data_IF_623180963860
#
_entry.id   IF_623180963860
#
_cell.length_a   1.000
_cell.length_b   1.000
_cell.length_c   1.000
_cell.angle_alpha   90.00
_cell.angle_beta   90.00
_cell.angle_gamma   90.00
#
_symmetry.space_group_name_H-M   'P 1'
#
loop_
_entity.id
_entity.type
_entity.pdbx_description
1 polymer ?
#
# COMPACT_ATOMS: atom_id res chain seq x y z
N UNK A 1 3.73 -12.15 13.18
CA UNK A 1 4.23 -11.81 13.65
C UNK A 1 4.18 -9.86 12.94
N UNK A 2 3.89 -8.87 14.06
CA UNK A 2 3.54 -7.82 13.32
C UNK A 2 4.67 -6.94 13.30
N UNK A 3 5.21 -6.62 11.95
CA UNK A 3 6.60 -5.89 11.34
C UNK A 3 6.36 -4.59 12.10
N UNK A 4 7.47 -4.07 12.19
CA UNK A 4 7.11 -2.27 12.73
C UNK A 4 7.63 -1.48 10.86
N UNK A 5 6.84 -0.38 11.17
CA UNK A 5 7.41 0.52 10.34
C UNK A 5 8.42 1.61 11.05
N UNK A 6 9.23 1.84 10.44
CA UNK A 6 10.61 2.77 10.66
C UNK A 6 10.52 3.48 9.74
N UNK A 7 10.77 5.24 10.55
CA UNK A 7 10.55 6.34 10.02
C UNK A 7 11.87 7.33 9.89
N UNK A 8 12.73 7.99 9.60
CA UNK A 8 13.73 8.91 9.74
C UNK A 8 13.64 9.59 8.97
N UNK A 9 13.19 10.62 9.49
CA UNK A 9 12.94 12.12 9.21
C UNK A 9 14.05 13.27 9.90
N UNK A 10 15.11 12.52 10.68
CA UNK A 10 15.99 13.90 10.88
C UNK A 10 17.59 12.93 10.02
N UNK A 11 18.91 13.90 10.22
CA UNK A 11 20.06 13.13 9.99
C UNK A 11 20.70 12.21 10.86
N UNK A 12 20.98 10.90 10.18
CA UNK A 12 21.11 10.00 11.02
C UNK A 12 21.98 8.78 10.33
N UNK A 13 23.21 8.30 11.53
CA UNK A 13 24.10 7.20 10.17
C UNK A 13 23.38 6.10 11.16
N UNK A 14 23.29 5.07 10.28
CA UNK A 14 22.42 3.66 10.07
C UNK A 14 23.32 2.79 9.75
N UNK A 15 23.67 1.68 10.98
CA UNK A 15 24.39 0.57 10.65
C UNK A 15 23.69 -0.39 11.36
N UNK A 16 24.66 -1.79 11.40
CA UNK A 16 23.91 -3.16 11.65
C UNK A 16 24.81 -3.77 12.40
N UNK A 17 24.62 -4.40 13.98
CA UNK A 17 25.14 -5.12 14.96
C UNK A 17 24.35 -6.05 15.59
N UNK A 18 25.07 -7.21 15.86
CA UNK A 18 23.91 -8.48 16.09
C UNK A 18 22.43 -8.22 16.01
N UNK A 19 22.82 -8.83 14.57
CA UNK A 19 21.35 -8.91 13.65
C UNK A 19 19.85 -7.56 13.88
N UNK A 20 20.64 -6.59 14.76
CA UNK A 20 19.95 -5.12 15.07
C UNK A 20 19.91 -3.97 13.78
N UNK A 21 19.08 -3.43 13.69
CA UNK A 21 19.43 -1.75 13.10
C UNK A 21 20.08 -0.94 13.95
N UNK A 22 21.38 -0.62 13.85
CA UNK A 22 21.45 0.45 15.12
C UNK A 22 21.43 1.70 14.54
N UNK A 23 20.72 2.95 14.80
CA UNK A 23 20.94 3.93 14.75
C UNK A 23 21.52 5.06 15.50
N UNK A 24 22.31 6.31 15.38
CA UNK A 24 22.59 7.01 15.88
C UNK A 24 21.96 8.19 15.40
N UNK A 25 21.49 9.34 16.53
CA UNK A 25 21.00 10.57 16.37
C UNK A 25 22.56 11.45 15.63
N UNK A 26 22.09 12.29 14.96
CA UNK A 26 23.62 13.32 14.47
C UNK A 26 23.37 14.28 15.54
N UNK A 27 22.10 15.09 15.83
CA UNK A 27 21.81 16.04 16.34
C UNK A 27 22.24 15.56 18.12
N UNK A 28 21.71 14.61 18.31
CA UNK A 28 21.39 14.11 20.24
C UNK A 28 22.78 13.10 20.51
N UNK A 29 23.78 12.22 19.29
CA UNK A 29 23.98 11.11 19.66
C UNK A 29 23.72 10.14 20.57
N UNK A 30 22.43 9.92 20.67
CA UNK A 30 21.33 9.41 21.37
C UNK A 30 21.41 8.15 20.35
N UNK A 31 21.64 6.70 20.84
CA UNK A 31 21.69 5.48 20.03
C UNK A 31 20.70 4.19 20.69
N UNK A 32 19.72 4.16 19.66
CA UNK A 32 19.07 2.83 19.60
C UNK A 32 19.02 1.64 18.47
N UNK A 33 18.35 0.69 19.21
CA UNK A 33 18.60 -0.57 17.98
C UNK A 33 17.57 -1.05 18.05
N UNK A 34 17.18 -1.83 17.12
CA UNK A 34 15.87 -2.38 17.00
C UNK A 34 16.25 -3.88 16.21
N UNK A 35 16.09 -5.51 16.42
CA UNK A 35 15.93 -6.00 15.50
C UNK A 35 15.26 -6.02 14.22
N UNK A 36 16.33 -6.27 13.18
CA UNK A 36 16.10 -6.60 12.15
C UNK A 36 14.70 -7.36 11.37
N UNK A 37 14.52 -8.21 12.02
CA UNK A 37 13.46 -9.43 11.85
C UNK A 37 12.36 -8.48 12.60
N UNK A 38 11.99 -7.74 13.03
CA UNK A 38 11.06 -7.15 13.43
C UNK A 38 10.66 -5.93 12.60
N UNK A 39 11.09 -5.58 11.76
CA UNK A 39 11.37 -4.09 10.51
C UNK A 39 10.60 -4.80 9.24
N UNK A 40 9.17 -4.11 8.92
CA UNK A 40 8.53 -4.56 7.83
C UNK A 40 8.84 -3.59 6.66
N UNK A 41 8.79 -1.87 6.89
CA UNK A 41 9.39 -0.90 6.39
C UNK A 41 10.30 -0.15 7.10
N UNK A 42 11.05 0.65 6.07
CA UNK A 42 12.24 1.39 6.38
C UNK A 42 12.20 2.81 5.64
N UNK A 43 11.63 3.66 6.05
CA UNK A 43 11.55 4.86 5.25
C UNK A 43 12.47 6.01 5.93
N UNK A 44 13.41 6.68 4.34
CA UNK A 44 14.45 7.43 5.17
C UNK A 44 13.99 8.69 4.23
N UNK A 45 13.56 9.71 5.07
CA UNK A 45 13.11 10.95 4.53
C UNK A 45 14.05 12.34 5.15
N UNK A 46 15.24 11.64 4.68
CA UNK A 46 16.59 13.11 5.22
C UNK A 46 17.46 12.63 4.49
N UNK A 47 17.79 13.73 3.46
CA UNK A 47 18.92 14.12 2.70
C UNK A 47 20.61 13.86 3.24
N UNK A 48 20.72 13.93 4.75
CA UNK A 48 21.76 13.79 5.16
C UNK A 48 22.15 12.10 6.13
N UNK A 49 20.73 11.40 5.99
CA UNK A 49 20.90 10.08 6.35
C UNK A 49 22.08 9.16 5.42
N UNK A 50 22.97 8.36 6.52
CA UNK A 50 23.96 7.73 6.21
C UNK A 50 23.69 6.63 6.71
N UNK A 51 23.71 5.33 5.75
CA UNK A 51 23.60 4.05 5.88
C UNK A 51 24.63 3.07 5.32
N UNK A 52 24.86 1.80 5.86
CA UNK A 52 25.91 1.15 5.86
C UNK A 52 25.26 -0.09 4.82
N UNK A 53 26.45 -0.60 3.82
CA UNK A 53 25.78 -1.53 2.88
C UNK A 53 25.18 -2.84 3.03
N UNK A 54 26.04 -3.24 4.87
CA UNK A 54 25.82 -4.43 5.50
C UNK A 54 24.96 -4.09 5.87
N UNK A 55 23.73 -3.45 6.58
CA UNK A 55 22.43 -2.81 7.12
C UNK A 55 21.93 -2.87 5.86
N UNK A 56 21.75 -2.70 4.86
CA UNK A 56 20.78 -2.59 3.31
C UNK A 56 20.48 -3.88 3.41
N UNK A 57 21.63 -4.98 2.75
CA UNK A 57 21.85 -6.14 2.74
C UNK A 57 20.89 -7.04 3.68
N UNK A 58 21.13 -6.48 4.87
CA UNK A 58 20.49 -7.62 5.76
C UNK A 58 19.11 -7.11 5.77
N UNK A 59 18.42 -6.07 5.97
CA UNK A 59 17.11 -5.49 5.57
C UNK A 59 16.60 -6.47 4.58
N UNK A 60 17.45 -6.54 3.39
CA UNK A 60 16.85 -7.00 2.72
C UNK A 60 16.68 -8.75 2.42
N UNK A 61 17.36 -9.31 3.12
CA UNK A 61 17.52 -10.42 3.29
C UNK A 61 16.51 -11.08 4.24
N UNK A 62 16.08 -10.06 5.23
CA UNK A 62 14.64 -10.11 5.95
C UNK A 62 13.30 -9.49 5.39
N UNK A 63 13.66 -9.15 4.26
CA UNK A 63 12.09 -8.87 3.23
C UNK A 63 11.76 -7.66 3.40
N UNK A 64 12.23 -6.56 4.19
CA UNK A 64 12.06 -5.03 4.13
C UNK A 64 12.42 -4.70 3.16
N UNK A 65 10.96 -3.51 2.92
CA UNK A 65 10.57 -3.05 2.06
C UNK A 65 11.46 -1.49 2.57
N UNK A 66 12.28 -0.70 1.72
CA UNK A 66 13.02 -0.22 1.75
C UNK A 66 12.78 1.31 0.85
N UNK A 67 12.33 2.52 1.57
CA UNK A 67 11.52 3.80 0.72
C UNK A 67 12.77 4.83 1.34
N UNK A 68 13.02 5.84 -0.30
CA UNK A 68 13.89 6.64 -0.15
C UNK A 68 12.78 7.58 -0.65
N UNK A 69 12.92 8.83 0.34
CA UNK A 69 12.80 10.18 -0.43
C UNK A 69 13.13 11.80 -1.11
N UNK A 70 12.63 12.18 -1.72
CA UNK A 70 13.61 13.38 -2.21
C UNK A 70 13.89 14.47 -1.22
N UNK A 71 13.56 15.53 -1.53
CA UNK A 71 14.17 16.89 -1.10
C UNK A 71 12.86 17.88 -0.77
N UNK A 72 11.78 17.31 -1.36
CA UNK A 72 10.72 17.58 -0.81
C UNK A 72 9.43 16.73 -0.14
N UNK A 73 10.30 15.40 0.49
CA UNK A 73 9.66 14.49 1.09
C UNK A 73 8.68 13.50 0.99
N UNK A 74 9.05 13.39 -0.57
CA UNK A 74 7.65 12.56 -1.37
C UNK A 74 8.72 11.32 -1.62
N UNK A 75 8.07 10.05 -1.39
CA UNK A 75 8.68 8.96 -1.89
C UNK A 75 9.21 8.83 -3.22
N UNK A 76 10.10 8.46 -3.78
CA UNK A 76 10.70 8.46 -5.00
C UNK A 76 11.38 7.12 -5.41
N UNK A 77 12.05 6.28 -4.54
CA UNK A 77 12.81 5.01 -4.86
C UNK A 77 12.20 4.07 -3.65
N UNK A 78 12.34 2.54 -3.93
CA UNK A 78 12.31 1.63 -3.27
C UNK A 78 12.91 0.54 -3.74
N UNK A 79 13.49 -0.33 -2.56
CA UNK A 79 14.11 -1.74 -2.60
C UNK A 79 13.45 -2.29 -1.86
N UNK A 80 13.76 -3.71 -3.17
CA UNK A 80 12.92 -4.70 -2.62
C UNK A 80 13.83 -5.71 -2.36
N UNK A 81 13.48 -7.19 -1.65
CA UNK A 81 14.35 -8.39 -1.84
C UNK A 81 14.44 -8.83 -3.20
N UNK A 82 15.49 -8.89 -4.12
CA UNK A 82 14.96 -9.82 -5.15
C UNK A 82 14.99 -11.35 -5.29
N UNK A 83 15.24 -11.95 -4.39
CA UNK A 83 14.81 -13.31 -4.04
C UNK A 83 14.18 -13.72 -2.44
N UNK A 84 12.89 -13.11 -2.92
CA UNK A 84 12.11 -13.12 -1.77
C UNK A 84 11.13 -14.53 -1.41
N UNK A 85 11.36 -15.74 -2.32
CA UNK A 85 10.71 -16.94 -2.20
C UNK A 85 11.67 -18.32 -2.97
N UNK A 86 11.18 -19.07 -2.17
CA UNK A 86 11.85 -20.77 -2.82
C UNK A 86 11.44 -21.26 -3.50
N UNK A 87 10.47 -21.02 -4.48
CA UNK A 87 9.39 -21.32 -5.56
C UNK A 87 9.72 -20.41 -6.88
N UNK A 88 10.44 -19.12 -6.66
CA UNK A 88 10.22 -17.63 -7.07
C UNK A 88 10.02 -18.11 -8.87
N UNK A 89 11.07 -18.66 -9.47
CA UNK A 89 10.97 -19.16 -10.83
C UNK A 89 9.73 -19.62 -11.42
N UNK A 90 9.20 -21.14 -10.45
CA UNK A 90 7.81 -21.27 -11.12
C UNK A 90 6.71 -20.62 -10.73
N UNK A 91 6.87 -19.82 -9.73
CA UNK A 91 5.94 -18.54 -9.32
C UNK A 91 5.87 -17.53 -10.77
N UNK A 92 6.65 -17.24 -10.73
CA UNK A 92 7.35 -16.24 -11.95
C UNK A 92 6.37 -16.72 -13.39
N UNK A 93 6.70 -18.23 -13.70
CA UNK A 93 6.03 -18.79 -14.50
C UNK A 93 4.77 -18.92 -14.75
N UNK A 94 4.27 -19.21 -13.77
CA UNK A 94 2.32 -19.21 -13.54
C UNK A 94 2.08 -17.74 -13.44
N UNK A 95 2.52 -16.62 -13.28
CA UNK A 95 2.05 -15.12 -13.76
C UNK A 95 2.73 -14.74 -14.93
N UNK A 96 3.43 -15.07 -15.43
CA UNK A 96 3.57 -14.77 -16.87
C UNK A 96 2.60 -15.48 -17.97
N UNK A 97 2.31 -16.87 -17.70
CA UNK A 97 1.56 -18.05 -18.37
C UNK A 97 0.03 -17.47 -18.23
N UNK A 98 -0.48 -16.85 -16.85
CA UNK A 98 -1.59 -16.26 -16.83
C UNK A 98 -2.29 -15.93 -17.92
N UNK A 99 -3.56 -16.92 -18.37
CA UNK A 99 -4.38 -16.32 -19.51
C UNK A 99 -5.12 -14.99 -19.20
N UNK A 100 -5.06 -14.44 -20.31
CA UNK A 100 -6.19 -13.02 -20.11
C UNK A 100 -7.77 -13.41 -19.42
N UNK A 101 -8.27 -14.42 -19.76
CA UNK A 101 -9.67 -14.71 -18.97
C UNK A 101 -9.36 -14.72 -17.46
N UNK A 102 -8.21 -15.14 -17.11
CA UNK A 102 -7.94 -15.09 -15.19
C UNK A 102 -7.96 -13.61 -15.43
N UNK A 103 -6.84 -13.12 -15.50
CA UNK A 103 -6.66 -11.76 -15.45
C UNK A 103 -7.82 -10.75 -14.97
N UNK A 104 -8.93 -10.74 -16.47
CA UNK A 104 -9.84 -10.22 -16.60
C UNK A 104 -10.74 -10.47 -15.40
N UNK A 105 -10.84 -11.56 -14.81
CA UNK A 105 -11.67 -12.53 -13.84
C UNK A 105 -10.98 -11.83 -12.00
N UNK A 106 -9.48 -11.73 -12.63
CA UNK A 106 -9.13 -11.48 -11.27
C UNK A 106 -9.25 -9.68 -10.91
N UNK A 107 -9.15 -9.16 -12.06
CA UNK A 107 -9.47 -7.74 -11.81
C UNK A 107 -11.10 -7.70 -11.61
N UNK A 108 -11.86 -8.09 -12.42
CA UNK A 108 -13.13 -8.08 -11.68
C UNK A 108 -13.76 -8.18 -10.01
N UNK A 109 -12.58 -8.94 -9.57
CA UNK A 109 -12.71 -8.93 -8.16
C UNK A 109 -12.20 -7.89 -7.11
N UNK A 110 -10.98 -7.37 -7.87
CA UNK A 110 -10.50 -6.48 -7.08
C UNK A 110 -11.51 -4.95 -7.36
N UNK A 111 -11.94 -4.84 -8.66
CA UNK A 111 -12.77 -3.69 -8.47
C UNK A 111 -14.07 -4.05 -7.83
N UNK A 112 -14.69 -5.14 -7.76
CA UNK A 112 -16.06 -5.32 -7.36
C UNK A 112 -15.50 -5.11 -5.53
N UNK A 113 -14.58 -5.36 -5.21
CA UNK A 113 -14.23 -5.27 -3.78
C UNK A 113 -13.73 -3.55 -3.29
N UNK A 114 -12.75 -2.95 -3.99
CA UNK A 114 -12.61 -1.67 -4.31
C UNK A 114 -13.82 -1.04 -3.96
N UNK A 115 -14.68 -0.59 -4.96
CA UNK A 115 -16.02 -0.04 -4.71
C UNK A 115 -17.09 -0.13 -3.46
N UNK A 116 -16.58 -1.87 -2.70
CA UNK A 116 -17.94 -2.20 -1.96
C UNK A 116 -17.14 -1.49 -0.84
N UNK A 117 -15.49 -1.03 -0.72
CA UNK A 117 -15.01 -0.49 0.26
C UNK A 117 -14.68 0.70 0.36
N UNK A 118 -14.70 1.28 -0.95
CA UNK A 118 -15.27 2.78 -0.63
C UNK A 118 -16.54 3.43 -0.41
N UNK A 119 -17.76 2.20 -0.27
CA UNK A 119 -19.24 2.20 0.45
C UNK A 119 -19.11 2.33 1.36
N UNK A 120 -17.97 1.28 2.04
CA UNK A 120 -18.07 1.63 3.38
C UNK A 120 -17.47 2.58 4.37
N UNK A 121 -16.60 3.62 3.85
CA UNK A 121 -15.97 4.29 3.60
C UNK A 121 -17.08 5.76 3.96
N UNK A 122 -17.55 5.81 2.90
CA UNK A 122 -18.66 6.41 2.78
C UNK A 122 -19.61 7.00 3.84
N UNK A 123 -20.33 4.97 3.65
CA UNK A 123 -21.07 5.10 4.91
C UNK A 123 -20.72 5.70 6.33
N UNK A 124 -19.73 5.02 6.80
CA UNK A 124 -19.01 6.23 8.05
C UNK A 124 -19.09 7.70 7.95
N UNK A 125 -18.90 8.37 6.60
CA UNK A 125 -19.22 9.84 6.50
C UNK A 125 -20.32 9.96 6.26
N UNK A 126 -21.76 9.30 6.85
CA UNK A 126 -22.90 8.93 5.96
C UNK A 126 -23.14 9.81 4.85
N UNK A 127 -22.81 9.20 3.61
CA UNK A 127 -23.49 9.58 2.45
C UNK A 127 -23.84 8.32 1.99
N UNK A 128 -25.08 8.73 0.89
CA UNK A 128 -25.41 7.29 0.58
C UNK A 128 -25.22 6.68 -0.24
N UNK A 129 -25.11 4.82 -0.10
CA UNK A 129 -24.30 4.15 -0.76
C UNK A 129 -24.67 3.37 -1.78
N UNK A 130 -26.05 3.21 -1.66
CA UNK A 130 -26.64 2.40 -2.68
C UNK A 130 -26.32 2.05 -3.78
N UNK A 131 -26.30 3.19 -4.34
CA UNK A 131 -25.51 3.13 -6.01
C UNK A 131 -24.28 2.57 -6.30
N UNK A 132 -23.68 2.65 -5.46
CA UNK A 132 -22.03 1.64 -4.57
C UNK A 132 -22.08 0.59 -5.23
N UNK A 133 -23.41 -0.16 -3.56
CA UNK A 133 -23.36 -1.68 -3.94
C UNK A 133 -23.98 -2.00 -5.26
N UNK A 134 -24.69 -1.50 -6.15
CA UNK A 134 -25.08 -2.11 -7.50
C UNK A 134 -24.60 -1.85 -8.23
N UNK A 135 -23.12 -0.97 -8.37
CA UNK A 135 -22.05 -0.63 -9.58
C UNK A 135 -20.83 -1.74 -8.98
N UNK A 136 -20.53 -2.61 -7.64
CA UNK A 136 -19.69 -3.28 -7.34
C UNK A 136 -20.80 -4.86 -7.67
N UNK A 137 -22.20 -4.74 -7.61
CA UNK A 137 -22.27 -6.19 -7.92
C UNK A 137 -22.58 -6.34 -9.54
N UNK A 138 -22.43 -5.59 -10.49
CA UNK A 138 -22.47 -5.28 -11.99
C UNK A 138 -21.10 -5.38 -12.53
N UNK A 139 -20.35 -5.38 -11.30
CA UNK A 139 -18.92 -5.41 -12.34
C UNK A 139 -18.79 -6.55 -13.13
N UNK A 140 -18.53 -6.82 -14.42
CA UNK A 140 -18.20 -7.99 -15.17
C UNK A 140 -16.79 -8.17 -14.99
N UNK A 141 -16.09 -9.11 -16.16
CA UNK A 141 -15.19 -8.98 -16.38
C UNK A 141 -14.10 -8.36 -17.10
N UNK A 142 -12.87 -8.10 -16.28
CA UNK A 142 -12.15 -6.68 -16.68
C UNK A 142 -12.88 -5.07 -16.65
N UNK A 143 -13.74 -5.54 -15.87
CA UNK A 143 -14.57 -4.44 -15.39
C UNK A 143 -14.94 -3.45 -17.36
N UNK A 144 -15.82 -4.12 -17.99
CA UNK A 144 -16.05 -3.70 -19.29
C UNK A 144 -16.81 -2.46 -19.85
N UNK A 145 -17.70 -2.23 -18.29
CA UNK A 145 -18.62 -1.12 -18.18
C UNK A 145 -17.74 -0.06 -17.40
N UNK A 146 -17.02 -0.12 -16.98
CA UNK A 146 -15.90 1.07 -16.45
C UNK A 146 -16.80 1.20 -14.94
N UNK A 147 -17.21 0.21 -14.62
CA UNK A 147 -17.98 0.93 -13.18
C UNK A 147 -16.88 1.55 -11.88
N UNK A 148 -15.60 0.83 -12.06
CA UNK A 148 -14.07 1.57 -11.46
C UNK A 148 -14.70 3.02 -11.54
N UNK A 149 -14.55 3.96 -12.75
CA UNK A 149 -14.53 5.43 -12.84
C UNK A 149 -15.50 5.72 -12.26
N UNK A 150 -17.14 5.31 -12.86
CA UNK A 150 -18.54 5.65 -12.37
C UNK A 150 -18.26 5.75 -10.89
N UNK A 151 -17.51 5.12 -9.91
CA UNK A 151 -17.72 4.61 -8.67
C UNK A 151 -16.93 5.98 -8.04
N UNK A 152 -15.31 6.06 -8.64
CA UNK A 152 -14.50 6.92 -7.91
C UNK A 152 -14.75 8.34 -8.21
N UNK A 153 -15.68 8.69 -9.26
CA UNK A 153 -16.59 10.08 -9.50
C UNK A 153 -17.61 10.20 -8.27
N UNK A 154 -18.56 9.75 -7.95
CA UNK A 154 -19.12 9.37 -7.21
C UNK A 154 -18.57 9.15 -5.40
N UNK A 155 -17.29 8.43 -5.53
CA UNK A 155 -16.22 9.06 -4.32
C UNK A 155 -15.82 9.74 -4.02
N UNK A 156 -14.99 10.62 -5.13
CA UNK A 156 -14.33 11.51 -4.36
C UNK A 156 -14.99 12.88 -4.50
N UNK A 157 -16.39 12.95 -5.30
CA UNK A 157 -17.39 13.96 -5.20
C UNK A 157 -17.71 14.20 -3.69
N UNK A 158 -17.66 13.06 -3.23
CA UNK A 158 -18.33 12.93 -1.40
C UNK A 158 -17.59 12.52 -0.20
N UNK A 159 -16.54 12.53 -0.78
CA UNK A 159 -15.46 11.83 0.50
C UNK A 159 -15.15 12.81 1.83
N UNK A 160 -14.85 13.54 1.23
CA UNK A 160 -14.34 15.01 1.98
C UNK A 160 -15.52 16.59 1.88
N UNK A 161 -16.28 16.44 2.37
CA UNK A 161 -17.65 16.73 2.61
C UNK A 161 -17.18 18.29 2.92
N UNK A 162 -16.39 18.67 3.74
CA UNK A 162 -15.90 19.75 4.29
C UNK A 162 -14.91 20.74 3.36
N UNK A 163 -14.51 19.82 1.92
CA UNK A 163 -13.64 20.22 1.07
C UNK A 163 -14.21 20.63 -0.27
N UNK A 164 -15.20 21.16 -0.64
CA UNK A 164 -16.31 20.58 -1.49
C UNK A 164 -15.63 20.73 -2.73
N UNK A 165 -14.72 21.63 -3.23
CA UNK A 165 -14.02 21.59 -4.35
C UNK A 165 -12.77 20.40 -4.71
N UNK A 166 -13.01 19.81 -3.97
CA UNK A 166 -11.88 19.05 -3.82
C UNK A 166 -11.81 17.62 -4.86
N UNK A 167 -11.03 17.73 -5.69
CA UNK A 167 -10.24 17.28 -7.18
C UNK A 167 -9.29 16.19 -6.39
N UNK A 168 -9.29 15.03 -7.05
CA UNK A 168 -8.10 13.74 -7.07
C UNK A 168 -7.53 14.00 -7.90
N UNK A 169 -6.23 14.61 -7.59
CA UNK A 169 -5.36 15.02 -8.89
C UNK A 169 -3.55 14.42 -8.42
N UNK A 170 -2.88 14.25 -8.89
CA UNK A 170 -1.57 13.62 -8.87
C UNK A 170 -0.76 14.72 -7.88
N UNK A 171 -1.05 15.73 -8.42
CA UNK A 171 -0.14 16.65 -8.25
C UNK A 171 -1.15 18.18 -7.82
N UNK A 172 -1.95 17.70 -7.29
CA UNK A 172 -2.80 18.55 -6.61
C UNK A 172 -2.99 19.30 -5.62
N UNK A 173 -3.83 20.28 -4.99
CA UNK A 173 -3.41 20.71 -3.23
C UNK A 173 -3.78 19.93 -2.51
N UNK A 174 -3.46 19.93 -1.02
CA UNK A 174 -3.93 19.24 0.17
C UNK A 174 -5.50 19.16 -0.27
N UNK A 175 -6.03 17.70 0.39
CA UNK A 175 -5.03 17.03 0.81
C UNK A 175 -4.13 15.34 -0.31
N UNK A 176 -3.89 15.82 -1.26
CA UNK A 176 -3.64 14.98 -2.57
C UNK A 176 -2.37 14.53 -1.86
N UNK A 177 -1.81 15.45 -1.42
CA UNK A 177 -0.39 15.13 -0.87
C UNK A 177 -0.05 14.05 0.01
N UNK A 178 -1.46 14.01 1.09
CA UNK A 178 -1.47 13.27 2.08
C UNK A 178 -1.90 11.78 1.55
N UNK A 179 -2.74 11.63 0.58
CA UNK A 179 -3.28 10.41 0.15
C UNK A 179 -2.13 9.81 -0.87
N UNK A 180 -1.26 10.74 -1.90
CA UNK A 180 0.02 10.61 -2.33
C UNK A 180 1.14 9.73 -1.02
N UNK A 181 1.04 10.63 -0.34
CA UNK A 181 2.33 9.66 0.39
C UNK A 181 1.62 8.49 1.54
N UNK A 182 0.40 8.55 1.88
CA UNK A 182 0.07 7.26 2.38
C UNK A 182 -0.17 5.35 1.19
N UNK A 183 -0.42 6.36 -0.12
CA UNK A 183 -0.17 5.10 -1.32
C UNK A 183 1.25 5.00 -1.41
N UNK A 184 2.27 5.58 -1.37
CA UNK A 184 3.18 5.14 -1.62
C UNK A 184 3.76 4.08 -0.32
N UNK A 185 3.08 4.96 0.68
CA UNK A 185 3.67 3.23 1.83
C UNK A 185 2.64 2.38 1.90
N UNK A 186 1.39 2.45 1.60
CA UNK A 186 0.45 1.22 1.04
C UNK A 186 1.11 0.69 -0.34
N UNK A 187 1.30 0.64 -1.15
CA UNK A 187 2.56 0.47 -2.34
C UNK A 187 3.50 -0.56 -1.92
N UNK A 188 4.35 -0.29 -0.72
CA UNK A 188 5.76 -0.89 -0.23
C UNK A 188 5.05 -1.81 0.29
N UNK A 189 4.23 -2.37 0.63
CA UNK A 189 3.89 -3.28 2.11
C UNK A 189 2.96 -4.09 0.75
N UNK A 190 2.70 -4.04 0.09
CA UNK A 190 1.86 -4.35 -1.21
C UNK A 190 3.34 -5.01 -1.83
N UNK A 191 3.78 -4.64 -2.44
CA UNK A 191 5.09 -4.83 -3.53
C UNK A 191 6.06 -5.87 -2.53
N UNK A 192 6.53 -5.52 -1.57
CA UNK A 192 7.43 -6.48 -0.58
C UNK A 192 6.05 -7.96 -0.25
N UNK A 193 5.23 -7.67 -0.03
CA UNK A 193 4.26 -8.72 -0.04
C UNK A 193 3.97 -9.62 -1.37
N UNK A 194 4.00 -9.02 -2.48
CA UNK A 194 3.97 -9.85 -3.74
C UNK A 194 5.51 -10.23 -3.93
N UNK A 195 6.60 -9.48 -3.36
CA UNK A 195 8.03 -10.30 -3.76
C UNK A 195 7.98 -11.90 -2.71
N UNK A 196 7.62 -11.66 -1.50
CA UNK A 196 7.59 -12.15 -0.54
C UNK A 196 6.45 -13.49 -0.67
N UNK A 197 5.52 -13.89 -1.66
CA UNK A 197 4.66 -14.05 -2.25
C UNK A 197 4.99 -15.22 -3.50
N UNK A 198 6.55 -14.55 -4.11
CA UNK A 198 6.95 -15.02 -5.32
C UNK A 198 6.63 -14.74 -6.52
N UNK A 199 5.99 -13.12 -6.63
CA UNK A 199 5.62 -12.48 -7.64
C UNK A 199 5.94 -11.32 -7.92
N UNK A 200 6.02 -10.69 -9.40
CA UNK A 200 7.08 -10.10 -9.69
C UNK A 200 5.62 -8.51 -9.27
N UNK A 201 6.33 -7.43 -9.23
CA UNK A 201 5.25 -6.02 -8.63
C UNK A 201 4.89 -5.47 -9.65
N UNK A 202 5.93 -6.00 -10.74
CA UNK A 202 5.82 -5.15 -12.03
C UNK A 202 4.52 -5.73 -13.04
N UNK A 203 4.52 -6.80 -13.28
CA UNK A 203 3.47 -7.43 -14.22
C UNK A 203 1.83 -7.51 -13.12
N UNK A 204 1.26 -6.66 -14.21
CA UNK A 204 -0.11 -6.09 -13.17
C UNK A 204 -1.23 -6.93 -14.16
N UNK A 205 -2.14 -7.27 -13.39
CA UNK A 205 -3.05 -8.27 -13.94
C UNK A 205 -3.88 -7.17 -14.72
N UNK A 206 -4.38 -5.87 -14.94
CA UNK A 206 -4.81 -4.98 -15.66
C UNK A 206 -3.87 -3.32 -16.20
N UNK A 207 -3.67 -3.15 -15.08
CA UNK A 207 -2.43 -2.04 -15.83
C UNK A 207 -1.11 -2.72 -16.08
N UNK A 208 -0.65 -2.01 -17.24
CA UNK A 208 0.06 -2.14 -17.97
C UNK A 208 0.90 -0.77 -18.44
N UNK A 209 1.49 -0.21 -18.08
CA UNK A 209 2.05 0.99 -18.38
C UNK A 209 3.77 0.69 -18.26
N UNK A 210 4.21 0.94 -19.27
CA UNK A 210 5.62 0.52 -19.36
C UNK A 210 6.63 1.43 -18.55
N UNK A 211 6.36 2.77 -18.29
CA UNK A 211 6.96 3.74 -17.00
C UNK A 211 6.90 3.16 -15.75
N UNK A 212 5.84 2.24 -15.02
CA UNK A 212 5.17 1.94 -13.85
C UNK A 212 6.05 0.42 -13.64
N UNK A 213 6.88 0.76 -12.93
CA UNK A 213 7.48 -0.61 -11.87
C UNK A 213 6.52 -1.60 -11.18
N UNK A 214 5.28 -0.78 -11.06
CA UNK A 214 4.38 -1.31 -9.71
C UNK A 214 3.40 -1.97 -10.52
N UNK A 215 2.79 -1.77 -11.67
CA UNK A 215 1.78 -2.26 -12.26
C UNK A 215 0.94 -3.21 -11.05
N UNK A 216 1.14 -4.16 -10.58
CA UNK A 216 0.88 -5.33 -10.30
C UNK A 216 0.46 -4.94 -8.51
N UNK A 217 1.49 -4.20 -7.80
CA UNK A 217 1.11 -3.39 -6.15
C UNK A 217 0.03 -2.39 -6.35
N UNK A 218 0.09 -1.87 -7.42
CA UNK A 218 -0.88 -0.97 -8.16
C UNK A 218 -2.12 -1.33 -7.82
N UNK A 219 -2.48 -2.41 -9.21
CA UNK A 219 -3.61 -3.40 -8.89
C UNK A 219 -4.44 -3.84 -7.92
N UNK A 220 -3.25 -4.43 -6.74
CA UNK A 220 -3.93 -5.14 -5.91
C UNK A 220 -3.95 -4.44 -4.56
N UNK A 221 -3.54 -3.03 -4.24
CA UNK A 221 -3.65 -2.43 -3.36
C UNK A 221 -5.03 -1.54 -3.40
N UNK A 222 -5.56 -1.85 -4.84
CA UNK A 222 -6.87 -0.92 -4.81
C UNK A 222 -7.50 -1.35 -3.88
N UNK A 223 -8.39 -2.42 -3.35
CA UNK A 223 -9.35 -2.40 -2.17
C UNK A 223 -9.39 -2.01 -1.07
N UNK A 224 -7.70 -1.56 -0.61
CA UNK A 224 -7.22 -1.45 0.41
C UNK A 224 -6.77 0.25 0.46
N UNK A 225 -6.66 1.07 -0.88
CA UNK A 225 -6.82 2.81 -0.86
C UNK A 225 -7.96 2.74 0.23
N UNK A 226 -9.31 2.98 0.30
CA UNK A 226 -10.05 3.11 1.28
C UNK A 226 -9.69 3.28 2.98
N UNK A 227 -8.70 2.67 2.96
CA UNK A 227 -8.08 2.09 4.34
C UNK A 227 -7.54 3.69 4.56
N UNK A 228 -6.53 4.13 3.31
CA UNK A 228 -5.52 4.97 3.65
C UNK A 228 -6.91 6.25 3.57
N UNK A 229 -7.93 6.32 2.77
CA UNK A 229 -8.50 7.58 2.56
C UNK A 229 -9.53 7.80 4.00
N UNK A 230 -9.37 6.71 4.73
CA UNK A 230 -9.94 7.18 6.25
C UNK A 230 -9.01 7.69 6.96
N UNK A 231 -7.64 7.60 7.38
CA UNK A 231 -6.90 8.33 8.12
C UNK A 231 -6.59 9.47 7.04
N UNK A 232 -6.65 9.73 6.01
CA UNK A 232 -6.67 11.33 5.72
C UNK A 232 -7.99 12.04 5.78
N UNK A 233 -9.02 11.27 5.66
CA UNK A 233 -10.94 11.93 6.09
C UNK A 233 -10.59 12.43 7.60
N UNK A 234 -9.94 11.22 8.64
CA UNK A 234 -9.73 12.02 9.87
C UNK A 234 -8.81 13.01 10.00
N UNK A 235 -7.83 13.30 9.67
CA UNK A 235 -6.56 14.38 9.51
C UNK A 235 -7.28 15.50 8.85
N UNK A 236 -8.17 15.34 7.80
CA UNK A 236 -8.96 16.67 7.22
C UNK A 236 -9.97 17.19 8.31
N UNK A 237 -11.27 16.12 8.60
CA UNK A 237 -12.21 16.73 9.29
C UNK A 237 -11.00 17.28 10.90
N UNK A 238 -10.01 16.72 11.34
CA UNK A 238 -9.97 17.80 12.52
C UNK A 238 -8.46 19.36 12.12
N UNK A 239 -8.34 19.22 11.07
CA UNK A 239 -7.73 20.25 10.58
C UNK A 239 -7.84 21.50 9.50
N UNK A 240 -9.36 20.57 9.02
CA UNK A 240 -9.92 21.62 8.41
C UNK A 240 -9.02 21.54 6.93
N UNK A 241 -9.34 23.17 6.09
CA UNK A 241 -8.02 23.19 5.06
C UNK A 241 -6.62 23.12 5.20
N UNK A 242 -5.45 22.56 4.97
CA UNK A 242 -4.03 23.06 4.79
C UNK A 242 -3.46 23.38 3.87
N UNK A 243 -2.08 23.53 4.05
CA UNK A 243 -1.01 23.23 2.53
C UNK A 243 0.02 21.98 2.47
N UNK A 244 0.11 22.10 3.89
CA UNK A 244 1.67 21.51 3.64
C UNK A 244 1.24 19.87 4.98
N UNK A 245 2.22 19.05 4.46
CA UNK A 245 2.50 18.26 5.27
C UNK A 245 3.32 17.81 6.53
N UNK A 246 2.78 17.87 7.82
CA UNK A 246 3.24 17.93 8.99
C UNK A 246 3.53 17.11 9.57
N UNK A 247 4.98 17.08 10.26
CA UNK A 247 5.51 15.53 11.06
C UNK A 247 4.73 15.12 11.91
N UNK A 248 3.11 15.61 12.71
CA UNK A 248 2.14 14.77 13.19
C UNK A 248 1.23 13.96 12.11
N UNK A 249 0.67 14.54 10.80
CA UNK A 249 0.20 14.10 9.88
C UNK A 249 0.66 12.51 9.24
N UNK A 250 1.91 12.84 9.24
CA UNK A 250 3.40 12.06 8.53
C UNK A 250 2.88 10.55 9.31
N UNK A 251 3.05 10.79 11.13
CA UNK A 251 3.00 9.82 12.07
C UNK A 251 1.79 9.09 11.77
N UNK A 252 0.88 9.20 11.86
CA UNK A 252 -0.26 8.70 11.84
C UNK A 252 -0.19 8.33 10.19
N UNK A 253 -0.29 7.97 9.24
CA UNK A 253 -0.03 7.73 8.11
C UNK A 253 1.22 6.36 7.93
N UNK A 254 1.75 6.82 8.69
CA UNK A 254 2.92 5.23 9.17
C UNK A 254 2.32 4.26 9.81
N UNK A 255 1.35 4.44 10.67
CA UNK A 255 0.49 3.49 11.07
C UNK A 255 -0.22 2.89 9.89
N UNK A 256 -0.44 2.95 8.89
CA UNK A 256 -1.50 2.08 7.95
C UNK A 256 -0.93 0.51 8.18
N UNK A 257 0.57 0.00 7.88
CA UNK A 257 0.32 -0.91 7.94
C UNK A 257 0.24 -2.04 9.26
N UNK A 258 -0.06 -1.16 10.48
CA UNK A 258 -0.70 -1.61 11.84
C UNK A 258 -2.22 -1.28 11.92
N UNK A 259 -2.75 -0.90 11.30
CA UNK A 259 -4.25 -0.53 10.88
C UNK A 259 -4.75 -1.86 10.91
N UNK A 260 -6.36 -1.81 11.72
CA UNK A 260 -6.93 -3.21 11.86
C UNK A 260 -7.98 -3.10 10.30
N UNK A 261 -8.06 -4.01 9.85
CA UNK A 261 -8.45 -4.29 8.84
C UNK A 261 -9.01 -5.70 9.04
N UNK A 262 -10.90 -6.44 8.53
CA UNK A 262 -11.05 -7.54 8.20
C UNK A 262 -10.83 -7.94 7.03
N UNK A 263 -10.49 -9.11 7.26
CA UNK A 263 -10.67 -10.40 5.92
C UNK A 263 -10.66 -11.84 6.78
N UNK A 264 -11.11 -11.92 5.50
CA UNK A 264 -11.50 -13.73 6.07
C UNK A 264 -12.76 -13.89 7.07
N UNK A 265 -13.52 -13.12 8.13
CA UNK A 265 -14.33 -12.74 8.91
C UNK A 265 -13.25 -12.41 9.88
N UNK A 266 -11.84 -12.29 9.85
CA UNK A 266 -11.36 -11.80 11.14
C UNK A 266 -10.50 -10.87 11.06
N UNK A 267 -10.24 -10.28 11.69
CA UNK A 267 -9.56 -8.43 12.36
C UNK A 267 -8.11 -9.20 12.25
N UNK A 268 -7.38 -8.24 10.96
CA UNK A 268 -5.92 -8.56 11.32
C UNK A 268 -5.31 -7.37 10.91
N UNK A 269 -3.83 -7.20 11.43
CA UNK A 269 -3.57 -5.39 10.62
C UNK A 269 -2.88 -5.95 9.38
N UNK A 270 -3.54 -4.62 8.60
CA UNK A 270 -3.40 -4.36 7.07
C UNK A 270 -2.52 -5.42 6.71
N UNK A 271 -0.64 -5.23 7.06
CA UNK A 271 0.62 -5.79 6.51
C UNK A 271 -0.10 -7.18 6.65
N UNK A 272 -0.69 -7.93 7.46
CA UNK A 272 -0.85 -9.10 7.55
C UNK A 272 -2.44 -9.71 6.66
N UNK A 273 -3.03 -8.55 6.55
CA UNK A 273 -4.28 -8.98 5.25
C UNK A 273 -3.45 -9.14 3.93
N UNK A 274 -2.69 -8.05 3.94
CA UNK A 274 -1.69 -8.20 2.73
C UNK A 274 -1.01 -8.74 1.94
N UNK A 275 -0.60 -9.96 3.51
CA UNK A 275 0.17 -10.98 3.27
C UNK A 275 -0.78 -11.94 2.76
N UNK A 276 -2.13 -11.92 3.49
CA UNK A 276 -3.28 -13.36 3.04
C UNK A 276 -3.51 -12.63 1.29
N UNK A 277 -3.43 -11.82 0.82
CA UNK A 277 -4.15 -11.19 -0.06
C UNK A 277 -3.11 -11.81 -1.25
N UNK A 278 -1.63 -11.34 -0.86
CA UNK A 278 -0.46 -11.46 -2.20
C UNK A 278 -0.83 -13.36 -2.15
N UNK A 279 -0.95 -13.83 -1.47
CA UNK A 279 -0.83 -15.49 -1.24
C UNK A 279 -1.91 -15.91 -2.12
N UNK A 280 -2.50 -15.65 -1.64
CA UNK A 280 -4.00 -16.59 -2.26
C UNK A 280 -3.69 -15.29 -3.84
N UNK A 281 -3.29 -14.37 -4.29
CA UNK A 281 -3.23 -14.05 -5.83
C UNK A 281 -2.29 -15.02 -6.23
N UNK A 282 -0.84 -15.57 -5.74
CA UNK A 282 0.07 -16.46 -6.24
C UNK A 282 -1.36 -18.01 -6.21
N UNK A 283 -1.74 -18.62 -5.38
CA UNK A 283 -2.44 -19.54 -5.79
C UNK A 283 -3.50 -19.60 -6.92
N UNK A 284 -4.06 -18.01 -7.38
CA UNK A 284 -5.05 -18.03 -8.68
C UNK A 284 -4.07 -18.51 -9.53
N UNK A 285 -2.56 -17.46 -9.64
CA UNK A 285 -2.09 -18.17 -10.90
C UNK A 285 -1.79 -19.52 -10.98
N UNK A 286 -1.34 -20.26 -10.34
CA UNK A 286 -1.06 -21.46 -9.83
C UNK A 286 -2.24 -22.21 -10.38
N UNK A 287 -3.50 -21.83 -10.02
CA UNK A 287 -4.52 -22.14 -10.72
C UNK A 287 -5.38 -23.28 -9.85
N UNK A 288 -4.42 -23.60 -7.90
CA UNK A 288 -5.14 -24.12 -7.14
C UNK A 288 -6.48 -23.44 -6.23
N UNK A 289 -6.35 -21.86 -7.02
CA UNK A 289 -7.56 -21.06 -5.99
C UNK A 289 -8.22 -20.03 -7.16
N UNK A 290 -9.32 -19.72 -6.74
CA UNK A 290 -9.86 -19.30 -7.95
C UNK A 290 -10.65 -17.38 -7.28
N UNK A 291 -10.26 -17.47 -6.05
CA UNK A 291 -10.84 -16.25 -5.48
C UNK A 291 -9.63 -15.50 -4.93
N UNK A 292 -9.18 -13.98 -4.94
CA UNK A 292 -8.11 -13.41 -3.70
C UNK A 292 -9.12 -12.80 -2.93
N UNK A 293 -8.35 -13.37 -1.61
CA UNK A 293 -8.81 -12.90 -0.35
C UNK A 293 -8.59 -11.38 -0.11
N UNK A 294 -9.66 -10.40 -0.34
CA UNK A 294 -9.57 -8.91 0.10
C UNK A 294 -10.11 -8.91 1.30
N UNK A 295 -9.67 -7.44 2.11
CA UNK A 295 -10.50 -7.07 2.89
C UNK A 295 -11.85 -6.03 2.59
N UNK A 296 -12.56 -6.57 3.97
CA UNK A 296 -14.09 -5.98 3.89
C UNK A 296 -14.04 -4.74 4.62
N UNK A 297 -14.60 -4.03 4.08
CA UNK A 297 -15.00 -2.72 4.81
C UNK A 297 -16.24 -2.56 6.03
N UNK A 298 -16.28 -2.54 6.90
CA UNK A 298 -16.99 -2.88 7.99
C UNK A 298 -17.26 -1.66 8.89
#
# INVERSE_FOLDING_TARGET
MIKRTLYFGNPAFLKTKDQQLVFISEDTGEMKSIPIEDIGVLILDHQQITITQALIAKLLANNVAFITCDDKHHPVGMLLNLDGHTLQSAKFKAQLEASTPLKKQLWQQTISCKINNQAGLLEIARVPVKNMHNWASEVKSGDSENHEAVAAVYYWKNIFQILPDFKRERFGDAPNNLLNYGYAILRAVVARNLVASGLLPTLGIFHKNQYNAYCLADDIMEPYRPYVDKIVLNIVNLNGKFLELTPNMKKELLNIPAMDVRINNQKSPLMVAVQKTTASLAKCYEGSQRKILYPEYI
#
